data_IF_145734752759
#
_entry.id   IF_145734752759
#
_cell.length_a   1.000
_cell.length_b   1.000
_cell.length_c   1.000
_cell.angle_alpha   90.00
_cell.angle_beta   90.00
_cell.angle_gamma   90.00
#
_symmetry.space_group_name_H-M   'P 1'
#
loop_
_entity.id
_entity.type
_entity.pdbx_description
1 polymer ?
#
# COMPACT_ATOMS: atom_id res chain seq x y z
N UNK A 1 3.67 19.31 12.21
CA UNK A 1 4.38 18.63 12.19
C UNK A 1 3.78 17.10 12.24
N UNK A 2 3.26 16.81 10.87
CA UNK A 2 2.71 16.08 10.07
C UNK A 2 2.90 14.27 10.63
N UNK A 3 1.48 13.54 11.21
CA UNK A 3 1.51 12.69 11.74
C UNK A 3 1.81 11.27 11.05
N UNK A 4 2.98 11.61 10.00
CA UNK A 4 3.35 10.54 9.31
C UNK A 4 4.57 9.20 9.83
N UNK A 5 4.80 9.79 11.02
CA UNK A 5 6.25 8.90 11.93
C UNK A 5 5.98 7.84 12.18
N UNK A 6 4.94 6.91 11.86
CA UNK A 6 4.59 5.73 12.23
C UNK A 6 3.86 4.67 11.38
N UNK A 7 4.63 5.34 10.10
CA UNK A 7 4.12 4.47 8.37
C UNK A 7 5.20 3.50 8.22
N UNK A 8 5.34 2.15 8.23
CA UNK A 8 6.59 1.58 7.39
C UNK A 8 6.63 1.67 6.49
N UNK A 9 7.06 2.15 5.24
CA UNK A 9 6.32 1.62 3.80
C UNK A 9 6.86 -0.10 3.49
N UNK A 10 6.24 -0.56 2.39
CA UNK A 10 7.16 -1.74 2.80
C UNK A 10 7.08 -1.97 0.79
N UNK A 11 6.51 -1.35 -0.06
CA UNK A 11 7.05 -1.65 -1.80
C UNK A 11 7.98 -0.26 -1.81
N UNK A 12 8.73 0.18 -3.19
CA UNK A 12 9.25 0.49 -3.83
C UNK A 12 11.02 0.88 -3.24
N UNK A 13 10.97 0.31 -2.11
CA UNK A 13 12.38 0.43 -1.35
C UNK A 13 13.95 -0.16 -2.16
N UNK A 14 13.69 -0.49 -3.79
CA UNK A 14 14.79 -0.75 -4.76
C UNK A 14 14.99 -1.70 -4.61
N UNK A 15 14.42 -2.56 -4.02
CA UNK A 15 14.26 -4.32 -4.10
C UNK A 15 13.38 -5.39 -4.58
N UNK A 16 13.11 -5.74 -6.19
CA UNK A 16 12.40 -6.51 -6.60
C UNK A 16 11.67 -5.68 -8.06
N UNK A 17 10.90 -6.01 -8.53
CA UNK A 17 10.20 -5.36 -9.72
C UNK A 17 9.67 -3.83 -9.50
N UNK A 18 9.41 -3.20 -8.30
CA UNK A 18 9.06 -2.20 -8.14
C UNK A 18 10.32 -0.98 -7.84
N UNK A 19 10.97 -0.78 -9.05
CA UNK A 19 12.33 -0.06 -8.78
C UNK A 19 12.60 1.48 -8.61
N UNK A 20 11.04 1.46 -9.75
CA UNK A 20 11.22 3.18 -10.01
C UNK A 20 10.03 3.38 -9.83
N UNK A 21 9.73 3.75 -8.91
CA UNK A 21 8.65 5.19 -8.76
C UNK A 21 7.12 4.31 -9.07
N UNK A 22 7.06 3.57 -10.10
CA UNK A 22 5.93 2.86 -10.72
C UNK A 22 4.55 2.66 -9.96
N UNK A 23 5.08 2.00 -8.67
CA UNK A 23 4.12 1.04 -7.91
C UNK A 23 3.39 1.74 -6.74
N UNK A 24 2.43 1.66 -6.40
CA UNK A 24 1.32 1.93 -5.01
C UNK A 24 1.99 1.41 -4.23
N UNK A 25 2.42 2.51 -3.20
CA UNK A 25 2.22 2.57 -1.87
C UNK A 25 1.89 1.68 -1.17
N UNK A 26 2.46 0.87 -0.43
CA UNK A 26 1.80 0.16 0.90
C UNK A 26 2.53 0.09 2.24
N UNK A 27 2.44 0.78 2.98
CA UNK A 27 2.36 1.24 4.76
C UNK A 27 1.92 0.20 5.60
N UNK A 28 2.70 -0.42 6.52
CA UNK A 28 2.07 -0.84 7.49
C UNK A 28 1.91 0.41 8.62
N UNK A 29 1.43 0.38 9.36
CA UNK A 29 1.07 1.33 10.77
C UNK A 29 1.25 0.70 11.88
N UNK A 30 1.79 1.09 13.16
CA UNK A 30 2.06 0.88 14.41
C UNK A 30 1.20 -0.05 14.91
N UNK A 31 -0.19 -0.55 14.38
CA UNK A 31 -1.19 -1.12 14.91
C UNK A 31 -1.40 -2.59 14.25
N UNK A 32 -0.16 -2.49 13.42
CA UNK A 32 -0.62 -3.89 12.28
C UNK A 32 -1.65 -4.12 11.53
N UNK A 33 -2.12 -3.04 11.32
CA UNK A 33 -3.02 -2.61 9.83
C UNK A 33 -2.31 -2.15 8.70
N UNK A 34 -2.59 -2.34 7.47
CA UNK A 34 -2.03 -1.48 6.30
C UNK A 34 -3.10 -0.39 5.79
N UNK A 35 -2.47 0.35 5.48
CA UNK A 35 -2.54 1.74 4.64
C UNK A 35 -2.07 1.70 3.02
N UNK A 36 -2.74 1.35 1.78
CA UNK A 36 -2.57 1.45 0.82
C UNK A 36 -2.66 2.68 -0.42
N UNK A 37 -1.84 3.10 -0.94
CA UNK A 37 -1.93 4.29 -1.72
C UNK A 37 -2.40 3.60 -3.01
N UNK A 38 -3.46 4.10 -3.73
CA UNK A 38 -3.44 3.40 -5.40
C UNK A 38 -4.74 4.49 -5.44
N UNK A 39 -5.19 4.04 -7.59
CA UNK A 39 -6.51 5.20 -7.83
C UNK A 39 -7.42 4.58 -6.91
N UNK A 40 -8.83 5.25 -6.79
CA UNK A 40 -10.03 5.38 -6.32
C UNK A 40 -10.52 4.42 -7.34
N UNK A 41 -11.26 3.76 -6.67
CA UNK A 41 -12.15 2.56 -7.63
C UNK A 41 -13.84 2.94 -7.36
N UNK A 42 -14.43 2.74 -8.49
CA UNK A 42 -15.90 2.85 -8.62
C UNK A 42 -16.15 1.56 -8.70
N UNK A 43 -15.68 0.55 -8.62
CA UNK A 43 -16.53 -0.90 -8.77
C UNK A 43 -17.44 -0.70 -8.19
N UNK A 44 -17.56 -0.59 -6.99
CA UNK A 44 -18.80 -0.38 -6.20
C UNK A 44 -18.90 0.28 -5.24
N UNK A 45 -19.76 0.70 -4.25
CA UNK A 45 -20.07 1.79 -3.21
C UNK A 45 -19.68 1.02 -1.93
N UNK A 46 -18.93 1.58 -1.53
CA UNK A 46 -18.36 1.14 -0.12
C UNK A 46 -19.62 2.07 1.20
N UNK A 47 -19.22 1.19 2.22
CA UNK A 47 -20.01 2.08 3.07
C UNK A 47 -19.45 3.44 3.73
N UNK A 48 -19.91 4.84 4.49
CA UNK A 48 -19.36 5.54 5.01
C UNK A 48 -18.07 5.71 5.50
N UNK A 49 -17.03 6.33 4.91
CA UNK A 49 -15.85 6.79 5.21
C UNK A 49 -14.88 5.17 4.74
N UNK A 50 -15.32 4.73 4.12
CA UNK A 50 -14.24 3.53 3.64
C UNK A 50 -14.06 3.90 1.95
N UNK A 51 -12.54 3.65 1.09
CA UNK A 51 -12.16 3.81 -0.11
C UNK A 51 -11.75 2.73 -0.37
N UNK A 52 -12.43 2.50 -1.73
CA UNK A 52 -11.78 1.17 -2.62
C UNK A 52 -10.74 1.80 -3.51
N UNK A 53 -9.66 1.42 -3.60
CA UNK A 53 -7.95 1.81 -3.94
C UNK A 53 -7.99 0.09 -5.15
N UNK A 54 -7.41 0.67 -6.11
CA UNK A 54 -6.88 -0.66 -7.41
C UNK A 54 -5.39 -0.29 -7.04
N UNK A 55 -4.65 -1.70 -7.08
CA UNK A 55 -3.15 -1.68 -6.57
C UNK A 55 -3.10 -2.38 -7.93
N UNK A 56 -1.85 -3.00 -8.74
CA UNK A 56 -1.57 -3.73 -9.27
C UNK A 56 -0.93 -4.73 -8.26
N UNK A 57 -1.67 -6.21 -9.01
CA UNK A 57 -1.62 -7.61 -7.81
C UNK A 57 -0.06 -7.56 -7.66
N UNK A 58 0.96 -7.24 -9.25
CA UNK A 58 2.38 -7.49 -8.61
C UNK A 58 2.56 -6.64 -7.35
N UNK A 59 2.31 -5.49 -6.93
CA UNK A 59 2.71 -4.58 -5.48
C UNK A 59 2.41 -5.18 -4.41
N UNK A 60 1.04 -5.53 -4.52
CA UNK A 60 0.82 -6.62 -3.22
C UNK A 60 1.53 -7.87 -3.23
N UNK A 61 1.80 -8.27 -4.26
CA UNK A 61 2.91 -9.46 -3.77
C UNK A 61 3.99 -9.13 -3.66
N UNK A 62 4.81 -8.39 -3.83
CA UNK A 62 6.05 -7.87 -3.62
C UNK A 62 6.17 -7.20 -1.98
N UNK A 63 4.85 -6.34 -1.37
CA UNK A 63 4.21 -6.36 0.05
C UNK A 63 4.58 -7.51 1.03
N UNK A 64 3.53 -8.45 0.65
CA UNK A 64 3.31 -9.68 1.43
C UNK A 64 4.85 -10.59 1.30
N UNK A 65 5.75 -10.62 0.56
CA UNK A 65 6.89 -10.85 0.52
C UNK A 65 8.07 -10.56 1.02
N UNK A 66 7.97 -9.16 1.14
CA UNK A 66 8.73 -8.36 1.97
C UNK A 66 8.44 -8.51 3.81
N UNK A 67 6.83 -9.12 3.93
CA UNK A 67 6.90 -9.23 5.62
C UNK A 67 7.43 -10.88 6.03
N UNK A 68 8.00 -11.75 4.81
CA UNK A 68 8.23 -12.86 4.37
C UNK A 68 7.00 -13.91 4.85
N UNK A 69 6.12 -13.51 4.14
CA UNK A 69 4.73 -14.59 4.32
C UNK A 69 4.81 -15.37 3.37
#
# INVERSE_FOLDING_TARGET
MSEHSALTRLTGNGNGECGEKDCPNVYRTATGSFVVQGDVSDAFTPPAGEGLVEIPEAVLREAIRALGW
#
